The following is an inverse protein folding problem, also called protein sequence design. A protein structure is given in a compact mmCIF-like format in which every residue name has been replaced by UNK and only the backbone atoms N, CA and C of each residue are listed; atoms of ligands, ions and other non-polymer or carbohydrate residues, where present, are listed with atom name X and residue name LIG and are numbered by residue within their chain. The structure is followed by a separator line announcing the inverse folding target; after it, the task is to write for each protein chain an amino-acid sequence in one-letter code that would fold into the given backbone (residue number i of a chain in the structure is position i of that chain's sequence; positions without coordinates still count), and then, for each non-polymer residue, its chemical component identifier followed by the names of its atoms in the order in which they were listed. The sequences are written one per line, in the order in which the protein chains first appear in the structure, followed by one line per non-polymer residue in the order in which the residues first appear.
data_IF_664472035274
#
_entry.id   IF_664472035274
#
_cell.length_a   1.000
_cell.length_b   1.000
_cell.length_c   1.000
_cell.angle_alpha   90.00
_cell.angle_beta   90.00
_cell.angle_gamma   90.00
#
_symmetry.space_group_name_H-M   'P 1'
#
loop_
_entity.id
_entity.type
_entity.pdbx_description
1 polymer ?
#
# COMPACT_ATOMS: atom_id res chain seq x y z
N UNK A 1 -20.12 -0.33 -10.70
CA UNK A 1 -19.27 -1.09 -10.59
C UNK A 1 -19.20 -1.32 -8.82
N UNK A 2 -18.86 -2.33 -8.28
CA UNK A 2 -19.28 -2.14 -6.51
C UNK A 2 -17.50 -1.86 -6.28
N UNK A 3 -17.35 -1.32 -5.02
CA UNK A 3 -15.89 -0.40 -4.50
C UNK A 3 -14.88 -2.02 -4.25
N UNK A 4 -13.62 -1.50 -4.45
CA UNK A 4 -12.99 -2.52 -4.35
C UNK A 4 -12.77 -2.98 -2.86
N UNK A 5 -12.84 -2.43 -1.86
CA UNK A 5 -13.62 -2.66 -0.20
C UNK A 5 -14.42 -4.08 -0.35
N UNK A 6 -15.97 -3.73 -1.21
CA UNK A 6 -17.05 -4.80 -1.64
C UNK A 6 -16.72 -5.37 -2.26
N UNK A 7 -15.47 -5.70 -3.49
CA UNK A 7 -14.90 -6.88 -3.77
C UNK A 7 -13.91 -7.92 -3.11
N UNK A 8 -13.22 -7.06 -1.84
CA UNK A 8 -12.49 -8.14 -0.78
C UNK A 8 -13.16 -8.55 0.30
N UNK A 9 -14.07 -8.66 0.54
CA UNK A 9 -15.20 -8.97 1.18
C UNK A 9 -16.19 -9.98 0.52
N UNK A 10 -16.36 -10.28 -0.76
CA UNK A 10 -17.13 -11.26 -1.04
C UNK A 10 -16.81 -12.32 -2.16
N UNK A 11 -14.75 -12.42 -2.26
CA UNK A 11 -14.04 -12.86 -3.22
C UNK A 11 -13.52 -14.30 -2.28
N UNK A 12 -13.98 -14.49 -1.20
CA UNK A 12 -12.92 -15.53 -0.13
C UNK A 12 -11.42 -15.33 0.29
N UNK A 13 -11.01 -13.73 -0.33
CA UNK A 13 -10.06 -13.72 -0.31
C UNK A 13 -9.81 -13.31 1.01
N UNK A 14 -10.41 -12.54 1.84
CA UNK A 14 -10.34 -12.37 3.20
C UNK A 14 -9.79 -12.92 4.11
N UNK A 15 -9.48 -14.08 3.85
CA UNK A 15 -7.81 -14.91 4.94
C UNK A 15 -6.34 -14.15 4.04
N UNK A 16 -6.52 -13.63 3.00
CA UNK A 16 -5.10 -13.51 2.41
C UNK A 16 -5.35 -11.42 3.04
N UNK A 17 -6.80 -11.16 2.90
CA UNK A 17 -6.33 -9.84 2.95
C UNK A 17 -6.47 -9.94 4.16
N UNK A 18 -6.65 -10.33 5.70
CA UNK A 18 -6.15 -9.99 6.91
C UNK A 18 -4.75 -10.17 7.27
N UNK A 19 -3.94 -11.11 6.04
CA UNK A 19 -2.20 -10.79 6.39
C UNK A 19 -2.27 -9.91 5.60
N UNK A 20 -2.28 -8.98 4.92
CA UNK A 20 -2.00 -7.85 3.75
C UNK A 20 -2.33 -6.40 4.78
N UNK A 21 -3.37 -6.70 5.81
CA UNK A 21 -3.78 -5.54 6.98
C UNK A 21 -3.05 -5.55 8.38
N UNK A 22 -1.81 -6.97 8.56
CA UNK A 22 -1.88 -6.74 9.55
C UNK A 22 0.33 -6.26 9.61
N UNK A 23 0.30 -5.15 8.74
CA UNK A 23 1.86 -4.91 9.13
C UNK A 23 1.21 -3.37 8.72
N UNK A 24 1.01 -2.57 9.90
CA UNK A 24 0.86 -1.28 10.17
C UNK A 24 1.20 -0.33 9.70
N UNK A 25 0.67 0.08 8.12
CA UNK A 25 0.64 1.98 7.79
C UNK A 25 -0.68 2.26 8.23
N UNK A 26 -0.74 2.72 8.64
CA UNK A 26 -1.99 3.46 9.37
C UNK A 26 -2.56 4.73 8.31
N UNK A 27 -2.02 4.90 7.34
CA UNK A 27 -2.29 5.43 6.05
C UNK A 27 -3.06 4.96 5.19
N UNK A 28 -2.79 3.91 4.96
CA UNK A 28 -3.22 2.96 4.13
C UNK A 28 -4.77 3.10 3.23
N UNK A 29 -5.48 3.38 4.31
CA UNK A 29 -7.28 3.70 3.93
C UNK A 29 -7.53 4.63 3.35
N UNK A 30 -6.89 5.33 3.95
CA UNK A 30 -6.67 6.96 3.65
C UNK A 30 -6.08 7.61 1.96
N UNK A 31 -5.35 6.68 1.75
CA UNK A 31 -4.57 6.67 0.72
C UNK A 31 -5.64 6.55 -0.66
N UNK A 32 -6.30 5.12 0.07
CA UNK A 32 -7.36 4.23 -0.62
C UNK A 32 -8.51 4.97 -1.15
N UNK A 33 -8.99 5.58 -0.05
CA UNK A 33 -10.50 6.50 -0.12
C UNK A 33 -9.89 7.82 -1.20
N UNK A 34 -9.09 8.35 -1.17
CA UNK A 34 -8.11 9.51 -2.07
C UNK A 34 -8.22 9.00 -3.19
N UNK A 35 -7.58 8.12 -3.71
CA UNK A 35 -7.75 7.39 -5.48
C UNK A 35 -8.89 7.09 -5.64
N UNK A 36 -10.08 6.25 -4.94
CA UNK A 36 -11.62 6.76 -4.87
C UNK A 36 -11.87 7.62 -5.27
N UNK A 37 -11.79 8.81 -4.39
CA UNK A 37 -12.23 9.99 -4.77
C UNK A 37 -11.59 10.73 -6.45
N UNK A 38 -10.61 10.39 -6.58
CA UNK A 38 -9.93 10.43 -7.74
C UNK A 38 -10.50 9.73 -9.23
N UNK A 39 -10.59 8.79 -8.89
CA UNK A 39 -11.46 7.35 -10.33
C UNK A 39 -12.93 8.24 -10.03
N UNK A 40 -13.83 8.34 -9.32
CA UNK A 40 -15.20 9.12 -9.50
C UNK A 40 -14.77 10.34 -10.18
N UNK A 41 -13.95 11.23 -9.92
CA UNK A 41 -13.81 12.60 -10.41
C UNK A 41 -13.26 12.20 -12.26
N UNK A 42 -12.80 11.17 -12.18
CA UNK A 42 -12.57 10.92 -13.93
C UNK A 42 -11.26 10.58 -13.71
N UNK A 43 -10.33 10.77 -13.00
CA UNK A 43 -8.83 10.66 -12.75
C UNK A 43 -8.75 9.22 -12.62
N UNK A 44 -7.46 8.80 -13.18
CA UNK A 44 -6.89 7.46 -13.43
C UNK A 44 -5.44 7.83 -13.49
N UNK A 45 -4.42 7.51 -12.50
CA UNK A 45 -3.17 7.85 -12.87
C UNK A 45 -2.24 6.50 -13.45
N UNK A 46 -3.11 5.45 -13.48
CA UNK A 46 -2.68 4.67 -14.65
C UNK A 46 -2.97 3.05 -14.35
N UNK A 47 -2.57 1.86 -14.62
CA UNK A 47 -3.09 0.73 -14.77
C UNK A 47 -2.83 -0.29 -13.03
N UNK A 48 -2.27 0.55 -12.50
CA UNK A 48 -1.94 0.43 -11.25
C UNK A 48 -2.53 1.33 -9.70
N UNK A 49 -4.05 2.00 -10.49
CA UNK A 49 -4.66 3.38 -9.68
C UNK A 49 -5.53 2.43 -8.41
N UNK A 50 -5.57 2.46 -7.60
CA UNK A 50 -6.14 1.74 -6.14
C UNK A 50 -5.66 0.67 -6.29
N UNK A 51 -4.68 -0.30 -6.42
CA UNK A 51 -4.14 -1.48 -6.38
C UNK A 51 -3.46 -1.86 -5.67
N UNK A 52 -3.61 -2.56 -4.58
CA UNK A 52 -2.93 -2.88 -3.23
C UNK A 52 -1.79 -3.72 -3.81
N UNK A 53 -0.50 -3.63 -3.52
CA UNK A 53 0.87 -3.76 -3.25
C UNK A 53 1.69 -4.10 -1.88
N UNK A 54 2.03 -5.05 -1.86
CA UNK A 54 3.47 -5.65 -0.65
C UNK A 54 4.81 -5.27 -1.36
N UNK A 55 5.49 -4.48 -0.22
CA UNK A 55 6.90 -4.69 -0.52
C UNK A 55 7.61 -5.61 0.75
N UNK A 56 9.25 -6.26 0.46
CA UNK A 56 9.65 -7.02 1.26
C UNK A 56 10.37 -5.96 2.77
N UNK A 57 10.41 -5.94 3.84
CA UNK A 57 11.22 -4.99 5.03
C UNK A 57 12.44 -4.86 4.14
N UNK A 58 12.58 -5.04 2.98
CA UNK A 58 14.55 -5.12 2.66
C UNK A 58 13.98 -4.20 1.60
N UNK A 59 13.09 -3.53 1.50
CA UNK A 59 12.69 -2.28 0.58
C UNK A 59 12.12 -1.12 1.31
N UNK A 60 12.99 -0.04 1.02
CA UNK A 60 12.82 1.22 1.90
C UNK A 60 11.25 2.13 1.31
N UNK A 61 10.45 1.94 2.18
CA UNK A 61 9.30 3.14 1.75
C UNK A 61 9.54 3.92 3.16
N UNK A 62 8.96 5.13 3.22
CA UNK A 62 8.61 6.27 4.03
C UNK A 62 7.40 6.39 4.41
N UNK A 63 7.08 5.10 4.99
CA UNK A 63 5.62 4.96 6.10
C UNK A 63 5.98 5.00 7.24
N UNK A 64 5.48 4.93 8.17
CA UNK A 64 5.05 5.05 9.37
C UNK A 64 5.80 3.46 10.08
N UNK A 65 6.69 2.55 8.91
CA UNK A 65 6.99 1.64 9.22
C UNK A 65 8.47 1.32 9.01
N UNK A 66 9.09 0.47 10.47
CA UNK A 66 10.06 0.03 10.20
C UNK A 66 10.93 -0.45 8.98
N UNK A 67 12.18 -0.62 8.45
CA UNK A 67 12.91 -1.34 7.64
C UNK A 67 13.73 -1.94 8.31
N UNK A 68 13.55 -2.83 9.13
CA UNK A 68 14.89 -3.50 9.46
C UNK A 68 15.92 -4.60 8.58
N UNK A 69 15.25 -4.90 7.02
CA UNK A 69 16.18 -5.53 6.37
C UNK A 69 16.13 -7.48 7.16
N UNK A 70 15.27 -7.61 7.93
CA UNK A 70 15.29 -8.58 8.50
C UNK A 70 16.43 -9.04 9.31
N UNK A 71 17.24 -7.74 10.11
CA UNK A 71 18.32 -7.25 10.90
C UNK A 71 17.86 -7.26 12.39
N UNK A 72 18.01 -7.53 13.52
CA UNK A 72 18.02 -7.11 14.84
C UNK A 72 18.64 -5.75 15.02
N UNK A 73 20.01 -5.06 13.67
CA UNK A 73 20.47 -3.74 14.27
C UNK A 73 19.93 -2.71 13.48
N UNK A 74 18.81 -3.27 12.67
CA UNK A 74 17.59 -2.18 12.14
C UNK A 74 16.97 -2.26 12.60
N UNK A 75 15.99 -2.94 14.65
CA UNK A 75 14.66 -2.49 14.57
C UNK A 75 14.99 -0.88 15.09
N UNK A 76 14.14 0.14 14.64
CA UNK A 76 13.39 0.96 14.88
C UNK A 76 14.09 1.88 13.47
N UNK A 77 14.50 1.46 12.64
CA UNK A 77 15.10 1.95 11.25
C UNK A 77 13.97 2.81 10.66
N UNK A 78 14.09 4.10 10.59
CA UNK A 78 13.27 4.84 9.72
C UNK A 78 13.95 5.83 8.93
N UNK A 79 13.20 5.05 7.26
CA UNK A 79 13.75 5.53 6.05
C UNK A 79 13.48 6.80 6.02
N UNK A 80 14.48 7.62 5.02
CA UNK A 80 14.15 9.16 4.74
C UNK A 80 13.49 9.34 4.00
N UNK A 81 13.43 8.10 3.23
CA UNK A 81 12.77 8.30 1.39
C UNK A 81 12.56 7.20 1.08
N UNK A 82 11.17 7.12 -0.12
CA UNK A 82 11.10 6.26 -0.56
C UNK A 82 12.22 5.29 -1.48
N UNK A 83 12.27 3.90 -1.34
CA UNK A 83 13.16 3.26 -2.36
C UNK A 83 12.52 3.67 -4.22
N UNK A 84 13.45 3.56 -5.25
CA UNK A 84 12.94 4.35 -6.54
C UNK A 84 11.69 3.09 -7.16
N UNK A 85 11.40 1.97 -6.55
CA UNK A 85 10.46 1.38 -6.84
C UNK A 85 9.35 1.77 -6.53
N UNK A 86 9.20 1.88 -5.35
CA UNK A 86 7.87 2.15 -4.12
C UNK A 86 7.62 3.63 -4.76
N UNK A 87 8.37 4.20 -4.99
CA UNK A 87 8.01 5.49 -5.80
C UNK A 87 7.32 5.37 -6.91
N UNK A 88 7.73 4.80 -7.78
CA UNK A 88 7.07 4.21 -9.36
C UNK A 88 5.91 3.98 -9.48
N UNK A 89 5.67 3.14 -8.22
CA UNK A 89 3.96 2.07 -7.86
C UNK A 89 3.27 3.41 -7.32
N UNK A 90 3.59 4.43 -6.08
CA UNK A 90 2.84 5.54 -5.87
C UNK A 90 2.54 6.32 -6.94
N UNK A 91 3.17 6.79 -8.00
CA UNK A 91 2.91 7.31 -8.92
C UNK A 91 1.89 6.80 -9.97
N UNK A 92 2.17 5.54 -10.25
CA UNK A 92 1.36 4.93 -10.83
C UNK A 92 -0.44 4.60 -9.99
N UNK A 93 -0.27 5.06 -9.00
CA UNK A 93 -2.02 5.13 -8.21
C UNK A 93 -1.32 3.42 -7.37
N UNK A 94 -0.47 2.90 -7.12
CA UNK A 94 -0.81 1.70 -6.44
C UNK A 94 -0.93 2.07 -4.52
N UNK A 95 -1.05 1.20 -4.11
CA UNK A 95 -1.70 1.77 -2.50
C UNK A 95 -0.51 0.41 -1.97
N UNK A 96 0.20 1.42 -1.19
CA UNK A 96 0.96 0.15 -0.05
C UNK A 96 0.20 0.25 1.56
#
# INVERSE_FOLDING_TARGET
MPSFASWLLTSGLAAVASAITANDNPDTMAIAEALDAEHKQGTVRGPLHGIPFLVKDNIASKDKMETTAGSWALVGSVVPCDSHVVHRLREAGAVL
#
